data_IF_982085939594
#
_entry.id   IF_982085939594
#
_cell.length_a   1.000
_cell.length_b   1.000
_cell.length_c   1.000
_cell.angle_alpha   90.00
_cell.angle_beta   90.00
_cell.angle_gamma   90.00
#
_symmetry.space_group_name_H-M   'P 1'
#
loop_
_entity.id
_entity.type
_entity.pdbx_description
1 polymer ?
#
# COMPACT_ATOMS: atom_id res chain seq x y z
N UNK A 1 -23.90 -14.91 -8.44
CA UNK A 1 -23.11 -14.45 -7.02
C UNK A 1 -21.77 -14.26 -7.76
N UNK A 2 -21.42 -13.79 -6.87
CA UNK A 2 -19.62 -13.31 -6.72
C UNK A 2 -19.00 -13.71 -5.78
N UNK A 3 -17.94 -14.75 -6.11
CA UNK A 3 -16.93 -14.32 -4.35
C UNK A 3 -15.97 -13.59 -4.16
N UNK A 4 -15.58 -12.97 -3.16
CA UNK A 4 -14.52 -11.82 -3.02
C UNK A 4 -13.76 -12.82 -1.17
N UNK A 5 -12.69 -13.57 -2.03
CA UNK A 5 -11.74 -14.32 -1.44
C UNK A 5 -10.57 -13.46 -0.99
N UNK A 6 -10.41 -13.33 0.35
CA UNK A 6 -8.87 -12.25 0.54
C UNK A 6 -8.43 -12.78 1.53
N UNK A 7 -6.94 -12.54 2.07
CA UNK A 7 -5.76 -13.15 2.45
C UNK A 7 -6.20 -13.37 3.89
N UNK A 8 -6.40 -11.68 4.37
CA UNK A 8 -6.51 -11.55 5.82
C UNK A 8 -7.75 -10.46 5.96
N UNK A 9 -8.88 -11.16 5.57
CA UNK A 9 -10.03 -10.31 6.13
C UNK A 9 -10.84 -9.51 7.13
N UNK A 10 -9.97 -9.41 8.35
CA UNK A 10 -10.05 -9.02 9.81
C UNK A 10 -9.31 -7.73 9.29
N UNK A 11 -8.50 -7.52 8.27
CA UNK A 11 -7.61 -6.48 8.35
C UNK A 11 -8.66 -5.55 7.69
N UNK A 12 -8.67 -3.87 8.29
CA UNK A 12 -9.29 -2.93 7.91
C UNK A 12 -9.24 -2.41 6.46
N UNK A 13 -8.09 -2.72 5.66
CA UNK A 13 -8.08 -2.55 3.95
C UNK A 13 -8.85 -3.60 3.29
N UNK A 14 -8.73 -4.89 3.41
CA UNK A 14 -9.68 -5.94 2.83
C UNK A 14 -11.45 -5.97 3.82
N UNK A 15 -11.21 -5.08 4.59
CA UNK A 15 -12.92 -4.92 4.98
C UNK A 15 -13.36 -4.19 4.03
N UNK A 16 -12.54 -2.53 3.90
CA UNK A 16 -13.27 -1.59 3.05
C UNK A 16 -13.06 -2.22 1.49
N UNK A 17 -12.43 -3.02 1.05
CA UNK A 17 -11.96 -3.42 -0.46
C UNK A 17 -13.19 -4.27 -0.85
N UNK A 18 -13.38 -5.24 0.57
CA UNK A 18 -14.27 -5.84 -0.16
C UNK A 18 -15.52 -5.36 0.49
N UNK A 19 -15.88 -4.78 0.71
CA UNK A 19 -17.26 -3.49 0.77
C UNK A 19 -17.35 -3.08 -0.13
N UNK A 20 -16.60 -2.33 -0.81
CA UNK A 20 -16.45 -1.26 -2.35
C UNK A 20 -17.23 -2.90 -3.21
N UNK A 21 -16.06 -3.60 -3.17
CA UNK A 21 -16.58 -5.07 -3.97
C UNK A 21 -18.20 -5.23 -4.04
N UNK A 22 -18.58 -5.53 -3.11
CA UNK A 22 -19.88 -6.04 -2.25
C UNK A 22 -21.41 -4.94 -2.96
N UNK A 23 -20.76 -3.68 -2.75
CA UNK A 23 -21.19 -2.86 -3.42
C UNK A 23 -21.32 -2.51 -5.00
N UNK A 24 -20.45 -3.09 -5.78
CA UNK A 24 -20.54 -2.54 -7.38
C UNK A 24 -21.08 -4.33 -7.44
N UNK A 25 -21.02 -5.21 -6.77
CA UNK A 25 -21.55 -6.51 -7.64
C UNK A 25 -23.66 -6.43 -7.13
N UNK A 26 -24.07 -5.28 -5.82
CA UNK A 26 -25.04 -5.11 -5.67
C UNK A 26 -25.77 -4.34 -6.63
N UNK A 27 -24.68 -3.37 -7.42
CA UNK A 27 -25.61 -2.11 -8.40
C UNK A 27 -25.80 -2.95 -9.52
N UNK A 28 -24.93 -4.05 -9.86
CA UNK A 28 -25.03 -4.89 -11.30
C UNK A 28 -26.16 -5.88 -10.58
N UNK A 29 -27.03 -6.06 -9.83
CA UNK A 29 -28.17 -6.91 -9.56
C UNK A 29 -27.41 -7.98 -8.92
N UNK A 30 -26.24 -8.37 -8.25
CA UNK A 30 -25.73 -9.94 -8.24
C UNK A 30 -25.49 -9.62 -6.90
N UNK A 31 -25.04 -11.13 -5.96
CA UNK A 31 -24.87 -11.53 -5.21
C UNK A 31 -22.97 -11.26 -5.16
N UNK A 32 -22.78 -10.92 -3.59
CA UNK A 32 -21.37 -11.08 -3.30
C UNK A 32 -21.34 -11.55 -1.86
N UNK A 33 -20.40 -12.40 -2.21
CA UNK A 33 -19.97 -13.70 -0.73
C UNK A 33 -18.71 -13.25 -0.30
N UNK A 34 -18.67 -12.62 0.91
CA UNK A 34 -17.41 -12.43 1.30
C UNK A 34 -16.68 -13.13 1.92
N UNK A 35 -15.38 -13.86 1.59
CA UNK A 35 -14.62 -14.47 2.67
C UNK A 35 -13.66 -14.06 3.26
N UNK A 36 -13.30 -14.59 4.24
CA UNK A 36 -11.74 -14.28 5.21
C UNK A 36 -11.16 -15.69 5.02
N UNK A 37 -9.91 -15.82 4.38
CA UNK A 37 -8.89 -16.80 4.82
C UNK A 37 -8.01 -16.63 5.61
N UNK A 38 -8.01 -15.99 6.45
CA UNK A 38 -7.04 -15.68 7.80
C UNK A 38 -5.59 -16.25 7.63
N UNK A 39 -5.30 -15.51 6.34
CA UNK A 39 -3.47 -15.88 5.90
C UNK A 39 -3.68 -17.58 6.28
N UNK A 40 -3.89 -18.44 5.90
CA UNK A 40 -4.42 -19.61 5.57
C UNK A 40 -4.41 -20.12 4.04
N UNK A 41 -3.67 -20.95 3.67
CA UNK A 41 -3.30 -21.31 2.32
C UNK A 41 -4.87 -22.58 2.35
N UNK A 42 -4.93 -23.41 3.39
CA UNK A 42 -5.96 -24.39 3.25
C UNK A 42 -7.32 -23.71 3.46
N UNK A 43 -7.64 -23.04 4.24
CA UNK A 43 -8.77 -21.97 4.38
C UNK A 43 -9.17 -21.18 3.15
N UNK A 44 -7.84 -20.82 2.25
CA UNK A 44 -8.46 -20.32 1.18
C UNK A 44 -8.79 -21.11 0.01
N UNK A 45 -8.00 -22.43 -0.23
CA UNK A 45 -8.40 -23.51 -1.07
C UNK A 45 -9.15 -23.90 -0.43
N UNK A 46 -10.45 -24.19 0.22
CA UNK A 46 -11.54 -24.16 0.89
C UNK A 46 -12.67 -23.14 0.05
N UNK A 47 -12.05 -22.33 0.39
CA UNK A 47 -13.32 -21.19 -0.50
C UNK A 47 -13.26 -20.84 -2.11
N UNK A 48 -11.98 -21.37 -2.45
CA UNK A 48 -12.01 -21.81 -3.65
C UNK A 48 -13.12 -23.01 -4.46
N UNK A 49 -13.02 -23.79 -3.66
CA UNK A 49 -13.67 -25.01 -3.58
C UNK A 49 -15.11 -24.92 -3.09
N UNK A 50 -15.48 -24.06 -2.46
CA UNK A 50 -16.90 -23.43 -2.30
C UNK A 50 -17.32 -22.81 -3.37
N UNK A 51 -16.89 -21.67 -4.33
CA UNK A 51 -17.03 -21.19 -5.01
C UNK A 51 -17.19 -21.75 -6.25
N UNK A 52 -16.26 -22.78 -6.36
CA UNK A 52 -16.80 -23.88 -7.62
C UNK A 52 -18.10 -24.63 -7.79
N UNK A 53 -18.50 -25.55 -6.10
CA UNK A 53 -19.40 -25.76 -6.30
C UNK A 53 -20.67 -25.28 -6.25
N UNK A 54 -20.88 -24.01 -5.63
CA UNK A 54 -21.49 -23.21 -5.58
C UNK A 54 -22.10 -22.41 -7.17
N UNK A 55 -20.79 -22.90 -7.94
CA UNK A 55 -20.83 -22.07 -9.93
C UNK A 55 -21.36 -20.83 -9.56
N UNK A 56 -20.34 -20.48 -8.83
CA UNK A 56 -20.21 -19.00 -8.80
C UNK A 56 -19.83 -18.35 -10.45
N UNK A 57 -20.46 -17.09 -10.36
CA UNK A 57 -20.39 -16.38 -11.71
C UNK A 57 -18.80 -15.89 -11.81
N UNK A 58 -18.05 -15.49 -10.94
CA UNK A 58 -16.89 -15.16 -10.92
C UNK A 58 -15.87 -14.91 -9.20
N UNK A 59 -14.60 -14.84 -9.51
CA UNK A 59 -14.08 -14.84 -8.46
C UNK A 59 -13.15 -13.20 -8.10
N UNK A 60 -13.12 -12.63 -7.23
CA UNK A 60 -12.11 -11.59 -7.19
C UNK A 60 -11.50 -12.17 -6.18
N UNK A 61 -10.06 -12.35 -6.21
CA UNK A 61 -9.33 -12.73 -4.89
C UNK A 61 -7.80 -12.08 -4.49
N UNK A 62 -7.49 -11.73 -3.73
CA UNK A 62 -5.90 -11.57 -2.83
C UNK A 62 -5.83 -12.76 -2.04
N UNK A 63 -4.80 -13.47 -2.76
CA UNK A 63 -4.38 -14.74 -2.04
C UNK A 63 -3.09 -14.66 -1.11
N UNK A 64 -3.04 -15.76 -0.13
CA UNK A 64 -2.43 -15.58 0.84
C UNK A 64 -0.67 -15.75 0.65
N UNK A 65 -0.72 -16.71 -0.43
CA UNK A 65 0.64 -17.01 -0.67
C UNK A 65 0.48 -17.76 -2.42
N UNK A 66 1.70 -16.05 -2.93
CA UNK A 66 1.64 -16.36 -4.28
C UNK A 66 1.97 -17.88 -5.15
N UNK A 67 2.69 -18.63 -4.71
CA UNK A 67 3.16 -19.88 -5.13
C UNK A 67 2.16 -20.29 -5.52
N UNK A 68 0.90 -20.60 -4.92
CA UNK A 68 -0.24 -21.39 -4.91
C UNK A 68 -1.36 -20.89 -6.35
N UNK A 69 -0.64 -19.85 -7.48
CA UNK A 69 -1.60 -18.94 -8.02
C UNK A 69 -1.65 -19.99 -9.26
N UNK A 70 -0.65 -21.06 -9.68
CA UNK A 70 -0.79 -21.48 -10.88
C UNK A 70 -2.18 -22.20 -10.79
N UNK A 71 -2.06 -23.15 -9.45
CA UNK A 71 -2.82 -24.15 -9.29
C UNK A 71 -4.30 -23.63 -8.96
N UNK A 72 -4.45 -22.27 -8.64
CA UNK A 72 -5.76 -21.90 -8.28
C UNK A 72 -6.46 -21.29 -9.49
N UNK A 73 -5.57 -20.58 -10.04
CA UNK A 73 -5.98 -20.49 -11.43
C UNK A 73 -6.60 -21.55 -12.61
N UNK A 74 -5.63 -22.77 -12.78
CA UNK A 74 -5.93 -23.57 -13.36
C UNK A 74 -7.02 -24.74 -13.04
N UNK A 75 -7.61 -24.35 -11.23
CA UNK A 75 -8.67 -25.16 -11.09
C UNK A 75 -10.21 -24.10 -11.23
N UNK A 76 -9.91 -22.85 -11.14
CA UNK A 76 -10.70 -21.66 -11.58
C UNK A 76 -11.37 -21.65 -12.94
N UNK A 77 -10.13 -21.79 -14.26
CA UNK A 77 -10.09 -22.18 -15.58
C UNK A 77 -11.23 -23.74 -16.14
N UNK A 78 -10.47 -24.37 -15.06
CA UNK A 78 -11.49 -25.92 -15.48
C UNK A 78 -12.48 -25.75 -14.98
N UNK A 79 -13.05 -24.96 -14.36
CA UNK A 79 -14.76 -24.87 -13.64
C UNK A 79 -14.93 -24.13 -14.47
N UNK A 80 -14.58 -23.13 -16.18
CA UNK A 80 -15.11 -21.98 -16.30
C UNK A 80 -15.64 -20.39 -15.62
N UNK A 81 -15.05 -20.79 -14.86
CA UNK A 81 -15.45 -19.62 -13.43
C UNK A 81 -14.18 -18.34 -13.84
N UNK A 82 -14.29 -17.24 -14.32
CA UNK A 82 -13.58 -16.27 -14.38
C UNK A 82 -12.90 -15.18 -12.94
N UNK A 83 -11.68 -15.01 -13.08
CA UNK A 83 -10.90 -14.89 -11.89
C UNK A 83 -10.32 -13.59 -12.10
N UNK A 84 -10.31 -12.16 -11.46
CA UNK A 84 -9.33 -11.48 -11.16
C UNK A 84 -9.00 -11.28 -9.92
N UNK A 85 -7.35 -11.24 -10.14
CA UNK A 85 -6.84 -10.39 -8.91
C UNK A 85 -6.93 -8.90 -8.00
N UNK A 86 -7.29 -9.71 -6.89
CA UNK A 86 -7.20 -7.77 -6.49
C UNK A 86 -6.24 -7.23 -5.29
N UNK A 87 -5.53 -6.80 -5.12
CA UNK A 87 -4.12 -6.28 -4.19
C UNK A 87 -3.29 -6.83 -4.99
N UNK A 88 -3.19 -8.23 -4.51
CA UNK A 88 -2.05 -9.13 -4.87
C UNK A 88 -1.99 -9.89 -6.07
N UNK A 89 -1.01 -9.84 -7.15
CA UNK A 89 -1.55 -10.59 -8.52
C UNK A 89 -0.98 -11.87 -8.20
N UNK A 90 -2.26 -12.70 -8.98
CA UNK A 90 -1.83 -14.19 -9.10
C UNK A 90 -0.55 -14.20 -10.44
N UNK A 91 0.32 -14.72 -10.18
CA UNK A 91 1.70 -14.76 -11.13
C UNK A 91 2.15 -16.00 -11.23
N UNK A 92 2.86 -16.48 -12.30
CA UNK A 92 3.79 -16.98 -11.92
C UNK A 92 5.06 -17.45 -11.57
N UNK A 93 6.13 -17.91 -11.97
CA UNK A 93 7.43 -18.07 -10.87
C UNK A 93 8.35 -16.66 -11.69
N UNK A 94 7.78 -16.63 -12.99
CA UNK A 94 8.51 -15.20 -13.70
C UNK A 94 8.54 -14.03 -12.90
N UNK A 95 7.01 -14.09 -12.16
CA UNK A 95 6.54 -12.50 -11.84
C UNK A 95 5.38 -12.49 -13.08
N UNK A 96 5.23 -13.05 -13.98
CA UNK A 96 4.32 -13.07 -14.92
C UNK A 96 2.68 -13.13 -14.44
N UNK A 97 1.52 -12.28 -14.51
CA UNK A 97 0.54 -12.44 -14.37
C UNK A 97 -0.42 -13.23 -14.84
N UNK A 98 -1.12 -14.36 -14.12
CA UNK A 98 -1.95 -14.97 -15.11
C UNK A 98 -3.45 -14.60 -15.48
N UNK A 99 -3.71 -13.85 -14.63
CA UNK A 99 -5.17 -13.11 -14.56
C UNK A 99 -5.32 -12.02 -14.43
N UNK A 100 -6.18 -11.13 -15.39
CA UNK A 100 -6.25 -9.81 -14.70
C UNK A 100 -5.74 -9.32 -13.59
N UNK A 101 -5.22 -8.15 -13.28
CA UNK A 101 -5.02 -7.83 -11.77
C UNK A 101 -5.40 -6.20 -11.54
N UNK A 102 -6.40 -5.91 -10.67
CA UNK A 102 -6.68 -4.61 -9.78
C UNK A 102 -5.80 -4.43 -8.82
N UNK A 103 -4.85 -3.82 -8.66
CA UNK A 103 -4.15 -3.57 -7.24
C UNK A 103 -2.77 -2.20 -7.26
N UNK A 104 -2.27 -1.94 -6.56
CA UNK A 104 -1.17 -0.69 -6.35
C UNK A 104 0.13 -0.73 -6.66
N UNK A 105 0.47 0.11 -8.01
CA UNK A 105 1.66 -0.32 -8.23
C UNK A 105 2.88 0.35 -6.85
N UNK A 106 3.22 -0.63 -6.30
CA UNK A 106 4.04 0.11 -5.12
C UNK A 106 4.89 0.42 -5.90
N UNK A 107 5.79 0.35 -6.50
CA UNK A 107 6.62 1.40 -7.03
C UNK A 107 6.40 3.19 -7.57
N UNK A 108 5.27 3.25 -8.44
CA UNK A 108 4.74 4.34 -8.93
C UNK A 108 4.52 4.99 -7.23
N UNK A 109 3.76 4.45 -6.57
CA UNK A 109 3.32 4.71 -4.57
C UNK A 109 4.80 5.29 -4.30
N UNK A 110 5.66 4.80 -4.29
CA UNK A 110 7.04 5.31 -3.52
C UNK A 110 7.43 6.36 -4.39
N UNK A 111 7.35 6.46 -5.67
CA UNK A 111 7.75 7.49 -6.50
C UNK A 111 6.90 8.91 -6.29
N UNK A 112 5.59 8.61 -5.95
CA UNK A 112 4.92 9.80 -5.36
C UNK A 112 5.34 10.28 -3.96
N UNK A 113 5.51 9.50 -3.32
CA UNK A 113 6.12 10.02 -2.02
C UNK A 113 7.74 10.58 -1.96
N UNK A 114 8.30 10.00 -2.80
CA UNK A 114 10.10 10.32 -3.04
C UNK A 114 9.83 12.08 -3.84
N UNK A 115 9.06 11.85 -5.09
CA UNK A 115 8.25 13.25 -5.59
C UNK A 115 8.35 13.93 -4.21
N UNK A 116 7.40 14.44 -3.71
CA UNK A 116 6.76 15.21 -2.69
C UNK A 116 7.64 15.70 -1.65
N UNK A 117 8.46 14.54 -1.12
CA UNK A 117 9.13 14.76 -0.44
C UNK A 117 10.70 15.36 -0.98
N UNK A 118 11.32 15.37 -2.20
CA UNK A 118 12.06 16.30 -3.03
C UNK A 118 11.71 17.45 -3.02
N UNK A 119 10.40 18.10 -3.00
CA UNK A 119 9.78 18.94 -3.74
C UNK A 119 9.55 19.58 -2.55
N UNK A 120 9.70 19.04 -1.12
CA UNK A 120 9.45 19.63 -0.03
C UNK A 120 10.95 20.13 0.32
N UNK A 121 11.88 19.31 0.42
CA UNK A 121 13.03 19.48 0.85
C UNK A 121 13.90 21.12 0.08
N UNK A 122 13.13 21.03 -1.60
CA UNK A 122 13.43 22.03 -2.17
C UNK A 122 13.00 23.29 -1.77
N UNK A 123 11.70 23.56 -1.25
CA UNK A 123 11.42 24.61 -1.09
C UNK A 123 11.09 24.63 0.14
N UNK A 124 11.90 23.97 1.38
CA UNK A 124 12.41 24.55 2.88
C UNK A 124 13.75 24.68 2.90
N UNK A 125 14.74 24.63 1.43
CA UNK A 125 16.02 24.61 1.61
C UNK A 125 16.79 23.77 1.95
N UNK A 126 16.20 22.07 2.24
CA UNK A 126 16.98 20.97 2.71
C UNK A 126 17.38 19.77 1.83
N UNK A 127 17.33 20.51 0.36
CA UNK A 127 18.15 19.65 -0.16
C UNK A 127 19.63 19.82 -0.31
N UNK A 128 20.03 20.74 0.00
CA UNK A 128 21.97 20.61 0.44
C UNK A 128 22.56 21.16 1.69
N UNK A 129 21.26 21.07 2.44
CA UNK A 129 21.50 21.70 3.79
C UNK A 129 22.74 20.37 4.73
N UNK A 130 23.95 20.76 5.11
CA UNK A 130 24.49 19.61 5.77
C UNK A 130 23.84 18.74 6.89
N UNK A 131 22.98 19.27 7.81
CA UNK A 131 22.43 18.75 9.33
C UNK A 131 21.59 18.13 8.62
N UNK A 132 21.00 17.71 7.25
CA UNK A 132 20.16 17.28 6.82
C UNK A 132 20.06 15.63 6.77
N UNK A 133 19.49 14.51 6.88
CA UNK A 133 19.44 12.98 6.43
C UNK A 133 18.19 12.72 6.00
N UNK A 134 18.15 11.73 5.20
CA UNK A 134 16.96 11.00 4.47
C UNK A 134 17.08 9.59 5.58
N UNK A 135 15.91 9.21 6.39
CA UNK A 135 15.69 7.90 6.72
C UNK A 135 14.42 7.32 5.52
N UNK A 136 14.84 6.03 4.80
CA UNK A 136 13.82 5.22 4.14
C UNK A 136 13.66 4.11 5.39
N UNK A 137 12.28 4.12 5.79
CA UNK A 137 12.18 2.92 6.65
C UNK A 137 11.69 1.68 5.76
N UNK A 138 12.11 0.29 5.82
CA UNK A 138 12.13 -0.55 5.09
C UNK A 138 11.48 -1.51 5.18
N UNK A 139 10.89 -2.38 4.20
CA UNK A 139 10.35 -3.78 4.93
C UNK A 139 11.30 -4.65 3.72
N UNK A 140 12.54 -5.26 3.91
CA UNK A 140 13.21 -5.65 3.02
C UNK A 140 13.04 -6.89 3.13
N UNK A 141 12.16 -7.88 3.28
CA UNK A 141 11.22 -9.20 3.77
C UNK A 141 10.28 -9.34 3.12
N UNK A 142 9.96 -8.44 3.05
CA UNK A 142 7.87 -8.26 1.98
C UNK A 142 8.33 -7.46 0.57
N UNK A 143 8.19 -8.58 -0.01
CA UNK A 143 8.17 -8.05 -1.62
C UNK A 143 7.92 -7.21 -2.03
N UNK A 144 5.99 -7.47 -1.62
CA UNK A 144 5.41 -6.07 -2.04
C UNK A 144 6.01 -4.81 -1.54
N UNK A 145 6.83 -4.90 -0.53
CA UNK A 145 7.49 -3.28 0.17
C UNK A 145 8.32 -3.02 -0.60
N UNK A 146 9.34 -3.78 -1.07
CA UNK A 146 10.86 -3.75 -1.48
C UNK A 146 10.61 -2.41 -2.34
N UNK A 147 9.64 -3.07 -3.41
CA UNK A 147 9.55 -1.62 -4.61
C UNK A 147 9.38 -0.14 -4.13
N UNK A 148 8.52 0.23 -2.96
CA UNK A 148 7.79 0.93 -2.45
C UNK A 148 9.33 1.94 -2.16
N UNK A 149 9.64 1.59 -1.17
CA UNK A 149 11.30 1.76 -0.74
C UNK A 149 12.21 2.56 -1.83
N UNK A 150 11.83 1.45 -3.15
CA UNK A 150 13.20 2.03 -4.70
C UNK A 150 12.66 3.27 -5.04
N UNK A 151 10.98 3.20 -5.13
CA UNK A 151 10.28 4.46 -5.83
C UNK A 151 10.68 5.98 -4.82
N UNK A 152 10.70 5.25 -3.71
CA UNK A 152 11.20 6.53 -2.97
C UNK A 152 12.62 7.31 -3.10
N UNK A 153 13.18 6.41 -3.12
CA UNK A 153 14.66 6.34 -3.12
C UNK A 153 14.89 7.40 -4.45
N UNK A 154 14.78 6.55 -5.76
CA UNK A 154 15.16 7.03 -6.96
C UNK A 154 14.63 8.24 -7.03
N UNK A 155 13.24 8.36 -6.61
CA UNK A 155 12.51 9.96 -7.38
C UNK A 155 13.12 10.87 -6.44
N UNK A 156 13.22 10.67 -5.47
CA UNK A 156 13.71 11.46 -4.60
C UNK A 156 15.31 12.27 -5.37
N UNK A 157 16.30 11.22 -5.06
CA UNK A 157 17.60 11.48 -5.55
C UNK A 157 17.87 11.65 -7.06
N UNK A 158 17.04 11.46 -7.87
CA UNK A 158 16.34 12.23 -8.98
C UNK A 158 15.81 13.50 -8.93
N UNK A 159 15.32 14.07 -8.31
CA UNK A 159 14.45 15.31 -8.44
C UNK A 159 15.99 16.00 -7.08
N UNK A 160 16.57 15.62 -6.87
CA UNK A 160 17.48 16.45 -5.84
C UNK A 160 18.70 15.72 -5.90
N UNK A 161 20.05 15.80 -6.73
CA UNK A 161 20.88 15.79 -7.31
C UNK A 161 22.19 15.68 -6.52
N UNK A 162 21.95 17.35 -6.16
CA UNK A 162 22.95 17.67 -5.03
C UNK A 162 22.57 17.10 -3.64
N UNK A 163 21.52 16.10 -3.41
CA UNK A 163 21.74 15.53 -1.69
C UNK A 163 23.06 14.67 -1.30
N UNK A 164 23.46 15.03 -0.47
CA UNK A 164 24.41 13.94 0.19
C UNK A 164 24.01 12.69 0.65
N UNK A 165 24.04 11.90 -0.65
CA UNK A 165 23.54 10.05 -0.40
C UNK A 165 24.23 9.63 0.63
N UNK A 166 25.22 9.79 1.15
CA UNK A 166 25.70 9.36 2.32
C UNK A 166 25.15 9.06 3.58
N UNK A 167 24.32 10.58 3.40
CA UNK A 167 23.04 10.83 4.47
C UNK A 167 21.81 10.28 4.39
N UNK A 168 21.65 9.05 3.15
CA UNK A 168 20.51 8.51 3.20
C UNK A 168 20.66 7.44 3.77
N UNK A 169 19.43 6.66 4.93
CA UNK A 169 20.23 5.75 5.59
C UNK A 169 18.71 4.98 5.69
N UNK A 170 19.04 3.70 5.43
CA UNK A 170 17.64 2.51 5.63
C UNK A 170 17.82 2.25 7.21
N UNK A 171 16.24 1.95 7.40
CA UNK A 171 16.14 0.90 8.88
C UNK A 171 14.85 -0.02 8.38
N UNK A 172 15.43 -1.20 8.65
CA UNK A 172 14.67 -2.66 8.17
C UNK A 172 14.05 -3.03 9.78
N UNK A 173 12.61 -2.95 9.50
CA UNK A 173 11.59 -3.46 10.63
C UNK A 173 10.85 -4.21 9.79
N UNK A 174 9.86 -5.27 10.90
CA UNK A 174 8.74 -5.70 10.62
C UNK A 174 7.16 -5.30 10.39
N UNK A 175 7.56 -4.55 9.92
CA UNK A 175 6.05 -3.53 9.45
C UNK A 175 4.94 -2.89 10.66
N UNK A 176 5.47 -3.17 11.57
CA UNK A 176 4.99 -2.98 13.12
C UNK A 176 4.99 -1.60 13.83
N UNK A 177 4.49 -0.29 14.04
CA UNK A 177 5.20 0.75 14.86
C UNK A 177 5.91 0.64 16.09
N UNK A 178 5.72 -0.70 16.55
CA UNK A 178 6.74 -0.08 17.75
C UNK A 178 7.94 -0.66 17.28
N UNK A 179 8.13 -1.58 16.27
CA UNK A 179 9.80 -1.89 15.42
C UNK A 179 10.34 -0.91 14.76
N UNK A 180 9.59 -0.24 13.73
CA UNK A 180 9.45 1.10 13.16
C UNK A 180 10.11 2.20 13.86
N UNK A 181 9.47 2.11 15.13
CA UNK A 181 10.33 3.29 15.96
C UNK A 181 11.51 2.82 16.89
N UNK A 182 11.61 1.35 16.88
CA UNK A 182 12.80 1.02 17.87
C UNK A 182 14.16 1.09 16.44
N UNK A 183 13.51 0.57 14.92
CA UNK A 183 14.43 1.27 13.96
C UNK A 183 15.23 2.30 13.69
N UNK A 184 14.06 3.36 13.44
CA UNK A 184 14.07 5.02 13.48
C UNK A 184 14.63 5.70 14.38
N UNK A 185 14.80 5.06 15.99
CA UNK A 185 15.71 5.54 17.38
C UNK A 185 16.97 4.88 16.62
N UNK A 186 16.90 3.83 16.18
CA UNK A 186 19.11 3.35 16.17
C UNK A 186 19.16 4.15 15.43
N UNK A 187 18.74 4.58 14.43
CA UNK A 187 19.37 5.30 13.19
C UNK A 187 19.63 6.86 13.98
N UNK A 188 18.33 7.09 14.07
CA UNK A 188 18.98 8.65 14.73
C UNK A 188 19.96 9.04 16.37
N UNK A 189 20.02 7.95 16.70
CA UNK A 189 20.85 8.11 17.51
C UNK A 189 22.33 7.70 17.01
N UNK A 190 22.48 6.88 16.37
CA UNK A 190 23.68 6.58 15.93
C UNK A 190 24.33 7.78 14.70
N UNK A 191 23.66 9.06 14.26
CA UNK A 191 23.64 9.96 13.74
C UNK A 191 23.37 11.22 13.95
N UNK A 192 24.08 11.55 15.34
CA UNK A 192 23.81 12.85 16.10
C UNK A 192 24.17 14.34 15.24
N UNK A 193 25.28 13.92 14.17
CA UNK A 193 25.06 15.28 13.48
C UNK A 193 24.61 15.51 12.52
N UNK A 194 23.03 14.56 12.44
CA UNK A 194 21.80 15.29 11.62
C UNK A 194 21.03 15.92 12.62
N UNK A 195 20.30 16.65 12.32
CA UNK A 195 19.55 17.54 13.15
C UNK A 195 18.19 17.63 12.28
N UNK A 196 18.13 17.87 11.25
CA UNK A 196 16.75 17.40 10.49
C UNK A 196 16.56 16.45 9.51
N UNK A 197 15.35 15.88 9.91
CA UNK A 197 15.22 14.71 9.05
C UNK A 197 14.18 14.73 7.93
N UNK A 198 14.52 14.16 6.96
CA UNK A 198 13.60 13.69 5.71
C UNK A 198 12.74 12.52 6.08
N UNK A 199 11.93 11.89 6.38
CA UNK A 199 11.46 10.50 6.60
C UNK A 199 10.40 9.78 5.36
N UNK A 200 10.66 8.60 4.70
CA UNK A 200 9.32 7.72 4.27
C UNK A 200 9.76 6.51 4.22
N UNK A 201 8.83 5.47 3.93
CA UNK A 201 8.88 4.48 4.07
C UNK A 201 7.89 3.46 3.57
N UNK A 202 8.07 2.34 3.61
CA UNK A 202 7.10 0.76 2.84
C UNK A 202 5.59 1.09 3.34
N UNK A 203 5.93 1.28 4.70
CA UNK A 203 3.94 1.37 5.05
C UNK A 203 3.73 2.74 6.02
N UNK A 204 3.08 2.58 6.49
CA UNK A 204 2.31 3.86 7.40
C UNK A 204 2.69 3.98 9.20
N UNK A 205 2.51 2.18 9.58
CA UNK A 205 3.19 2.12 10.74
C UNK A 205 4.66 2.01 11.06
N UNK A 206 5.63 2.21 10.34
CA UNK A 206 7.07 2.42 9.96
C UNK A 206 7.09 4.34 10.04
N UNK A 207 6.66 4.53 9.49
CA UNK A 207 6.79 6.33 9.32
C UNK A 207 5.81 6.59 10.64
N UNK A 208 4.72 6.76 11.03
CA UNK A 208 4.26 6.57 12.28
C UNK A 208 5.47 6.77 13.21
N UNK A 209 6.02 4.87 13.46
CA UNK A 209 7.00 4.95 14.54
C UNK A 209 8.39 5.67 14.41
N UNK A 210 9.07 6.35 13.49
CA UNK A 210 9.54 7.09 13.00
C UNK A 210 9.37 8.59 13.79
N UNK A 211 7.98 8.75 13.32
CA UNK A 211 7.66 10.19 14.46
C UNK A 211 8.10 9.96 15.39
N UNK A 212 7.24 9.36 16.17
CA UNK A 212 7.41 8.98 17.63
C UNK A 212 9.14 8.93 18.34
N UNK A 213 10.00 8.23 17.13
CA UNK A 213 11.56 8.38 17.33
C UNK A 213 11.95 9.70 17.62
N UNK A 214 11.46 10.73 16.30
CA UNK A 214 11.78 12.33 16.36
C UNK A 214 11.43 13.03 17.31
N UNK A 215 9.87 12.83 17.91
CA UNK A 215 9.22 13.34 18.96
C UNK A 215 10.09 12.81 20.63
N UNK A 216 10.71 11.79 20.64
CA UNK A 216 11.28 11.49 21.67
C UNK A 216 12.29 12.11 21.55
N UNK A 217 13.26 12.23 20.29
CA UNK A 217 14.73 13.08 20.42
C UNK A 217 14.55 14.22 20.25
N UNK A 218 13.35 14.91 20.69
CA UNK A 218 13.09 16.11 20.20
C UNK A 218 13.78 16.97 19.04
N UNK A 219 13.44 16.20 18.35
CA UNK A 219 13.86 16.42 16.18
C UNK A 219 12.44 16.77 15.72
N UNK A 220 11.29 16.51 16.41
CA UNK A 220 9.91 16.63 14.96
C UNK A 220 9.74 17.94 14.85
N UNK A 221 10.30 18.99 15.67
CA UNK A 221 9.97 20.50 14.99
C UNK A 221 10.66 20.86 13.45
N UNK A 222 12.01 19.99 13.32
CA UNK A 222 12.10 20.38 12.00
C UNK A 222 12.55 19.21 11.02
N UNK A 223 11.73 18.04 11.67
CA UNK A 223 11.46 17.00 10.92
C UNK A 223 9.84 17.25 9.51
N UNK A 224 10.47 16.23 8.46
CA UNK A 224 9.21 15.96 7.88
C UNK A 224 9.32 14.77 7.60
N UNK A 225 8.03 13.64 7.78
CA UNK A 225 7.85 12.08 7.55
C UNK A 225 6.49 12.15 6.35
N UNK A 226 6.72 11.72 6.11
CA UNK A 226 5.74 11.11 4.47
C UNK A 226 5.70 9.74 4.70
N UNK A 227 3.92 9.33 5.11
CA UNK A 227 3.51 8.10 5.19
C UNK A 227 3.21 7.52 3.85
N UNK A 228 2.20 5.91 4.02
CA UNK A 228 2.25 5.61 2.98
C UNK A 228 0.83 4.75 3.13
N UNK A 229 -0.12 5.27 2.78
CA UNK A 229 -1.55 4.27 2.94
C UNK A 229 -2.48 5.29 3.53
N UNK A 230 -1.84 6.28 4.43
CA UNK A 230 -2.53 7.76 4.97
C UNK A 230 -4.25 7.02 6.01
N UNK A 231 -4.17 6.18 6.77
CA UNK A 231 -5.07 5.50 7.61
C UNK A 231 -4.56 5.88 8.89
N UNK A 232 -3.32 6.15 9.32
CA UNK A 232 -3.15 6.48 10.13
C UNK A 232 -2.35 8.45 10.36
N UNK A 233 -2.24 8.71 9.14
CA UNK A 233 -1.74 9.92 8.63
C UNK A 233 -3.10 10.85 9.16
N UNK A 234 -3.94 10.52 9.01
CA UNK A 234 -5.17 11.00 8.68
C UNK A 234 -5.65 11.90 10.63
N UNK A 235 -5.01 10.73 11.07
CA UNK A 235 -4.99 11.01 13.12
C UNK A 235 -3.87 12.07 13.51
N UNK A 236 -2.50 12.15 12.66
CA UNK A 236 -1.60 13.01 12.74
C UNK A 236 -2.02 14.50 12.30
N UNK A 237 -2.27 14.35 11.43
CA UNK A 237 -3.01 15.86 10.89
C UNK A 237 -3.91 16.52 11.61
N UNK A 238 -4.84 15.52 12.69
CA UNK A 238 -5.48 16.03 13.44
C UNK A 238 -5.18 16.95 14.31
N UNK A 239 -3.52 16.56 14.78
CA UNK A 239 -3.23 17.02 16.10
C UNK A 239 -2.94 18.73 16.49
N UNK A 240 -3.34 18.84 17.46
CA UNK A 240 -3.44 20.33 18.28
C UNK A 240 -1.73 20.60 18.15
N UNK A 241 -1.27 21.53 17.66
CA UNK A 241 0.44 21.75 17.35
C UNK A 241 1.03 21.26 16.12
N UNK A 242 0.27 20.09 15.41
CA UNK A 242 0.87 20.13 14.34
C UNK A 242 1.35 18.44 14.79
N UNK A 243 1.70 18.04 13.70
CA UNK A 243 3.04 16.30 13.66
C UNK A 243 3.82 17.02 12.41
N UNK A 244 4.89 16.43 12.92
CA UNK A 244 6.03 16.00 11.83
C UNK A 244 5.98 15.15 10.97
N UNK A 245 4.75 14.57 10.64
CA UNK A 245 3.87 13.91 9.70
C UNK A 245 3.10 15.15 8.87
N UNK A 246 3.89 15.23 7.43
CA UNK A 246 3.29 16.17 6.77
C UNK A 246 2.37 15.72 5.70
N UNK A 247 2.78 14.62 4.73
CA UNK A 247 2.05 14.00 4.36
C UNK A 247 2.20 12.40 4.14
N UNK A 248 0.95 11.89 3.46
CA UNK A 248 1.27 10.74 3.01
C UNK A 248 0.52 10.34 2.10
N UNK A 249 0.83 8.74 1.04
CA UNK A 249 0.38 8.99 -0.11
C UNK A 249 -1.12 8.04 -0.09
N UNK A 250 -1.86 8.30 -0.34
CA UNK A 250 -3.34 8.07 0.18
C UNK A 250 -3.62 6.73 -1.36
N UNK A 251 -4.05 5.75 -0.88
CA UNK A 251 -4.65 5.19 -2.22
C UNK A 251 -5.87 4.42 -1.59
N UNK A 252 -6.62 3.88 -2.51
CA UNK A 252 -8.27 3.58 -2.38
C UNK A 252 -8.27 2.11 -2.08
N UNK A 253 -8.51 1.58 -0.94
CA UNK A 253 -9.48 -0.09 -1.32
C UNK A 253 -10.49 -0.24 -1.53
N UNK A 254 -11.48 1.25 -1.39
CA UNK A 254 -12.39 1.45 -2.21
C UNK A 254 -12.62 1.25 -3.74
N UNK A 255 -11.34 1.85 -4.34
CA UNK A 255 -10.89 1.80 -5.80
C UNK A 255 -10.04 0.54 -6.26
N UNK A 256 -10.09 -0.35 -5.30
CA UNK A 256 -9.25 -1.73 -5.79
C UNK A 256 -10.68 -2.76 -5.57
N UNK A 257 -11.68 -2.54 -4.50
CA UNK A 257 -12.74 -3.55 -4.94
C UNK A 257 -13.50 -3.37 -5.62
N UNK A 258 -13.81 -1.90 -5.99
CA UNK A 258 -14.78 -1.75 -6.84
C UNK A 258 -14.31 -1.95 -8.49
N UNK A 259 -13.15 -1.58 -8.45
CA UNK A 259 -11.99 -1.79 -9.60
C UNK A 259 -12.40 -3.48 -10.52
N UNK A 260 -11.75 -4.00 -9.54
CA UNK A 260 -11.47 -5.83 -9.48
C UNK A 260 -13.31 -5.56 -9.86
N UNK A 261 -14.26 -5.90 -9.43
CA UNK A 261 -15.20 -6.22 -9.45
C UNK A 261 -15.73 -5.52 -11.06
N UNK A 262 -15.54 -4.29 -11.34
CA UNK A 262 -15.83 -3.68 -12.67
C UNK A 262 -15.02 -4.57 -14.23
N UNK A 263 -13.21 -4.72 -13.84
CA UNK A 263 -12.90 -5.50 -14.58
C UNK A 263 -13.36 -6.82 -14.96
N UNK A 264 -13.77 -7.84 -13.72
CA UNK A 264 -14.41 -9.33 -13.59
C UNK A 264 -16.45 -9.30 -14.19
N UNK A 265 -16.27 -8.51 -14.10
CA UNK A 265 -17.94 -7.62 -14.97
C UNK A 265 -17.86 -7.60 -16.10
N UNK A 266 -16.79 -6.80 -16.73
CA UNK A 266 -16.51 -6.76 -17.97
C UNK A 266 -15.91 -7.87 -18.24
N UNK A 267 -15.27 -8.76 -18.30
CA UNK A 267 -14.96 -10.00 -18.14
C UNK A 267 -15.95 -11.09 -18.46
N UNK A 268 -16.91 -10.97 -17.95
CA UNK A 268 -18.08 -11.96 -17.96
C UNK A 268 -18.88 -11.82 -19.13
N UNK A 269 -19.12 -10.32 -19.16
CA UNK A 269 -19.71 -9.42 -20.92
C UNK A 269 -18.75 -10.36 -22.05
N UNK A 270 -17.34 -10.68 -21.85
CA UNK A 270 -16.87 -10.51 -22.87
C UNK A 270 -16.88 -9.86 -23.51
N UNK A 271 -15.96 -9.15 -22.77
CA UNK A 271 -15.21 -7.46 -23.27
C UNK A 271 -13.75 -8.04 -23.08
N UNK A 272 -12.83 -7.56 -23.73
CA UNK A 272 -11.93 -7.23 -23.94
C UNK A 272 -10.94 -6.30 -22.56
N UNK A 273 -10.23 -6.85 -21.99
CA UNK A 273 -9.99 -6.27 -20.31
C UNK A 273 -8.61 -5.94 -20.27
N UNK A 274 -7.66 -5.20 -19.68
CA UNK A 274 -6.15 -5.37 -19.75
C UNK A 274 -5.79 -6.13 -18.68
N UNK A 275 -4.67 -6.57 -18.64
CA UNK A 275 -4.09 -7.44 -17.86
C UNK A 275 -3.44 -6.91 -16.19
N UNK A 276 -3.37 -5.04 -16.33
CA UNK A 276 -3.31 -4.82 -15.26
C UNK A 276 -3.65 -3.23 -15.02
N UNK A 277 -4.25 -3.40 -14.14
CA UNK A 277 -5.25 -2.11 -13.63
C UNK A 277 -4.48 -1.08 -12.58
N UNK A 278 -3.59 -0.04 -12.21
CA UNK A 278 -3.23 0.30 -11.11
C UNK A 278 -4.38 1.11 -10.67
N UNK A 279 -4.47 0.92 -9.22
CA UNK A 279 -5.12 2.28 -8.28
C UNK A 279 -4.16 3.35 -8.30
N UNK A 280 -4.30 4.67 -8.70
CA UNK A 280 -3.11 5.85 -8.44
C UNK A 280 -3.42 6.14 -7.39
N UNK A 281 -2.27 6.34 -7.01
CA UNK A 281 -2.14 7.10 -5.25
C UNK A 281 -1.71 8.27 -5.57
N UNK A 282 -2.36 9.58 -4.55
CA UNK A 282 -2.60 10.94 -4.24
C UNK A 282 -1.77 11.46 -3.17
N UNK A 283 -0.47 11.72 -3.10
CA UNK A 283 -0.03 12.07 -1.82
C UNK A 283 -1.07 13.51 -1.31
N UNK A 284 -1.63 13.18 0.14
CA UNK A 284 -2.39 13.89 0.83
C UNK A 284 -1.85 14.35 2.17
N UNK A 285 -2.03 16.00 2.15
CA UNK A 285 -1.35 16.46 3.30
C UNK A 285 -2.98 17.07 4.54
N UNK A 286 -2.35 17.99 5.37
CA UNK A 286 -3.48 18.11 6.20
C UNK A 286 -4.27 19.03 5.84
N UNK A 287 -3.92 19.34 4.62
CA UNK A 287 -4.74 20.78 3.94
C UNK A 287 -5.97 19.88 3.17
N UNK A 288 -5.64 18.97 2.46
CA UNK A 288 -6.44 18.33 1.86
C UNK A 288 -7.20 16.88 1.91
N UNK A 289 -6.16 16.52 2.79
CA UNK A 289 -6.95 14.87 3.18
C UNK A 289 -8.44 14.37 3.21
N UNK A 290 -8.99 15.42 3.74
CA UNK A 290 -10.79 15.83 3.89
C UNK A 290 -11.30 15.64 2.55
N UNK A 291 -10.56 16.27 1.65
CA UNK A 291 -11.30 16.26 -0.10
C UNK A 291 -10.62 15.28 -0.40
N UNK A 292 -9.72 14.86 -0.42
CA UNK A 292 -8.94 13.46 -1.31
C UNK A 292 -9.88 12.30 -0.51
N UNK A 293 -9.34 11.87 0.58
CA UNK A 293 -9.94 10.55 1.34
C UNK A 293 -11.30 10.94 1.50
N UNK A 294 -12.47 11.46 1.76
CA UNK A 294 -13.75 11.42 1.67
C UNK A 294 -14.00 11.22 3.04
N UNK A 295 -15.13 9.99 3.19
CA UNK A 295 -15.22 9.05 4.22
C UNK A 295 -13.92 8.43 5.36
N UNK A 296 -13.08 8.35 4.48
CA UNK A 296 -12.41 7.19 4.78
C UNK A 296 -11.10 8.67 5.36
N UNK A 297 -11.18 9.87 5.80
CA UNK A 297 -11.05 10.56 6.28
C UNK A 297 -11.52 10.68 7.60
N UNK A 298 -12.93 10.34 7.90
CA UNK A 298 -13.18 10.19 9.36
C UNK A 298 -12.49 9.31 10.04
#
# INVERSE_FOLDING_TARGET
>A
MVYGIYKAGDQTWFIDEGAAAQKAVEAAGGEFIYVDAKMSPEEYLKAIDNAIANKASGVVTCIPDQTMSQAVVDKLQEANIPVVAADDALQDASGEKLVPWVGINAYVIGEANGEWLANYAKENNLATDPEVGLLLMTMDTVSSCVPRAEGEYDKFTELCPDFDTSKIFRADYDGTTDKGNTAATAVITAHPEIKKWLVTGANEEGCVGAARALESAGLDADACVVGLGAYMAKDEFKKEGGSCMKASAYFSADAVGAGSVNVLLDIIAGKDVPMETAVDAVVVTPENYKEVMGAAAE
#
